data_IF_839083022248
#
_entry.id   IF_839083022248
#
_cell.length_a   1.000
_cell.length_b   1.000
_cell.length_c   1.000
_cell.angle_alpha   90.00
_cell.angle_beta   90.00
_cell.angle_gamma   90.00
#
_symmetry.space_group_name_H-M   'P 1'
#
loop_
_entity.id
_entity.type
_entity.pdbx_description
1 polymer ?
#
# COMPACT_ATOMS: atom_id res chain seq x y z
N UNK A 1 20.05 -33.99 -31.48
CA UNK A 1 20.31 -32.46 -32.02
C UNK A 1 18.96 -31.51 -31.94
N UNK A 2 17.95 -32.48 -31.98
CA UNK A 2 16.12 -31.53 -32.19
C UNK A 2 15.09 -31.84 -30.80
N UNK A 3 16.04 -31.67 -29.59
CA UNK A 3 15.80 -31.12 -28.08
C UNK A 3 15.52 -29.47 -28.45
N UNK A 4 16.55 -28.32 -28.67
CA UNK A 4 16.51 -27.48 -28.79
C UNK A 4 15.17 -26.51 -29.42
N UNK A 5 14.88 -27.34 -30.16
CA UNK A 5 13.74 -26.85 -31.17
C UNK A 5 12.37 -27.11 -31.14
N UNK A 6 12.46 -27.75 -30.33
CA UNK A 6 11.05 -27.87 -29.94
C UNK A 6 10.78 -27.65 -28.04
N UNK A 7 11.47 -27.50 -27.78
CA UNK A 7 11.89 -26.67 -26.28
C UNK A 7 11.30 -25.12 -26.54
N UNK A 8 11.79 -24.74 -27.88
CA UNK A 8 11.27 -22.96 -28.39
C UNK A 8 10.35 -23.39 -28.82
N UNK A 9 9.89 -24.32 -29.94
CA UNK A 9 8.14 -23.92 -30.44
C UNK A 9 7.53 -24.09 -29.05
N UNK A 10 7.78 -24.96 -27.85
CA UNK A 10 6.69 -25.21 -27.10
C UNK A 10 7.06 -23.79 -26.09
N UNK A 11 8.18 -23.69 -26.18
CA UNK A 11 8.31 -21.73 -24.97
C UNK A 11 7.48 -20.61 -25.91
N UNK A 12 7.47 -20.84 -27.13
CA UNK A 12 6.60 -19.83 -27.91
C UNK A 12 4.71 -19.96 -28.02
N UNK A 13 4.32 -21.19 -27.74
CA UNK A 13 3.16 -21.83 -27.56
C UNK A 13 2.61 -22.29 -26.49
N UNK A 14 3.34 -22.47 -24.91
CA UNK A 14 2.74 -22.67 -23.82
C UNK A 14 3.84 -21.55 -22.87
N UNK A 15 2.80 -20.37 -22.97
CA UNK A 15 3.57 -18.92 -22.83
C UNK A 15 3.03 -19.50 -20.86
N UNK A 16 1.51 -19.75 -20.45
CA UNK A 16 0.98 -20.11 -19.59
C UNK A 16 1.09 -20.73 -18.86
N UNK A 17 1.56 -20.51 -17.00
CA UNK A 17 1.44 -21.75 -15.84
C UNK A 17 0.25 -22.55 -15.75
N UNK A 18 0.30 -23.96 -15.48
CA UNK A 18 -0.70 -24.65 -15.03
C UNK A 18 -1.15 -24.45 -13.65
N UNK A 19 -0.27 -23.90 -12.88
CA UNK A 19 -0.34 -23.57 -11.78
C UNK A 19 -0.66 -22.32 -11.03
N UNK A 20 -1.15 -21.80 -10.06
CA UNK A 20 -1.39 -20.43 -10.13
C UNK A 20 -0.44 -20.06 -8.75
N UNK A 21 0.16 -18.51 -8.52
CA UNK A 21 0.02 -18.08 -7.67
C UNK A 21 -0.22 -18.27 -6.75
N UNK A 22 -0.02 -18.68 -5.45
CA UNK A 22 -0.63 -18.23 -4.12
C UNK A 22 -0.53 -17.23 -3.32
N UNK A 23 -1.36 -16.34 -2.65
CA UNK A 23 -0.74 -15.66 -1.59
C UNK A 23 0.04 -15.61 -0.36
N UNK A 24 0.67 -14.91 0.69
CA UNK A 24 1.21 -15.69 1.63
C UNK A 24 0.53 -16.24 2.57
N UNK A 25 -0.59 -15.62 2.43
CA UNK A 25 -1.70 -15.79 3.41
C UNK A 25 -3.07 -15.91 2.67
N UNK A 26 -4.02 -16.46 3.22
CA UNK A 26 -5.48 -16.91 2.46
C UNK A 26 -6.19 -15.71 2.38
N UNK A 27 -6.45 -15.33 3.77
CA UNK A 27 -6.93 -13.79 3.22
C UNK A 27 -6.30 -12.69 3.02
N UNK A 28 -6.57 -11.43 2.38
CA UNK A 28 -5.78 -10.28 1.58
C UNK A 28 -5.91 -9.59 2.69
N UNK A 29 -4.69 -8.86 2.82
CA UNK A 29 -4.41 -7.95 3.89
C UNK A 29 -5.09 -6.90 3.75
N UNK A 30 -5.91 -6.00 3.09
CA UNK A 30 -7.04 -5.37 3.40
C UNK A 30 -7.77 -5.42 1.85
N UNK A 31 -9.22 -5.07 2.38
CA UNK A 31 -10.15 -5.11 1.98
C UNK A 31 -11.14 -4.17 2.16
N UNK A 32 -11.58 -3.41 1.31
CA UNK A 32 -12.70 -2.37 1.63
C UNK A 32 -13.99 -2.57 0.00
N UNK A 33 -14.98 -2.58 0.68
CA UNK A 33 -16.02 -2.28 0.24
C UNK A 33 -16.36 -1.24 -1.42
N UNK A 34 -16.46 -1.85 -2.69
CA UNK A 34 -16.76 -0.48 -3.48
C UNK A 34 -15.84 0.82 -3.51
N UNK A 35 -14.60 0.54 -3.19
CA UNK A 35 -13.61 0.94 -3.32
C UNK A 35 -12.62 0.47 -4.11
N UNK A 36 -12.30 1.43 -5.53
CA UNK A 36 -10.87 0.53 -6.25
C UNK A 36 -9.46 1.27 -5.63
N UNK A 37 -8.98 0.52 -5.61
CA UNK A 37 -7.27 0.73 -4.67
C UNK A 37 -6.61 0.86 -6.55
N UNK A 38 -5.37 1.30 -6.33
CA UNK A 38 -5.18 1.80 -7.66
C UNK A 38 -3.43 2.17 -7.53
N UNK A 39 -2.87 2.40 -6.38
CA UNK A 39 -1.24 2.67 -6.23
C UNK A 39 -0.92 1.85 -4.80
N UNK A 40 -0.16 1.32 -4.30
CA UNK A 40 0.74 0.81 -3.02
C UNK A 40 1.80 1.56 -2.80
N UNK A 41 2.31 2.06 -2.21
CA UNK A 41 3.60 1.96 -1.91
C UNK A 41 3.88 1.78 0.06
N UNK A 42 5.00 0.77 0.74
CA UNK A 42 5.11 -0.18 1.10
C UNK A 42 6.24 0.82 2.44
N UNK A 43 6.34 1.95 3.71
CA UNK A 43 7.33 1.61 4.79
C UNK A 43 7.53 0.75 5.45
N UNK A 44 8.51 0.82 6.13
CA UNK A 44 9.35 -0.29 6.78
C UNK A 44 9.68 0.32 7.95
N UNK A 45 8.85 0.51 9.33
CA UNK A 45 8.94 1.11 10.54
C UNK A 45 9.31 0.42 11.89
N UNK A 46 10.42 1.24 12.11
CA UNK A 46 10.53 0.34 13.64
C UNK A 46 9.77 0.75 14.99
N UNK A 47 8.77 0.20 15.11
CA UNK A 47 8.51 0.50 16.56
C UNK A 47 8.56 0.33 17.53
N UNK A 48 8.38 0.09 19.27
CA UNK A 48 9.02 0.17 20.14
C UNK A 48 10.14 -1.66 20.09
N UNK A 49 9.32 -2.13 19.87
CA UNK A 49 9.58 -3.77 20.11
C UNK A 49 9.52 -4.82 18.69
N UNK A 50 9.10 -3.96 17.65
CA UNK A 50 8.46 -4.77 15.87
C UNK A 50 8.88 -3.66 15.02
N UNK A 51 9.25 -4.32 14.50
CA UNK A 51 9.13 -3.87 12.42
C UNK A 51 7.80 -3.92 12.19
N UNK A 52 7.43 -3.27 11.41
CA UNK A 52 5.86 -2.89 10.66
C UNK A 52 6.07 -2.46 9.55
N UNK A 53 5.21 -2.87 8.54
CA UNK A 53 5.19 -2.85 7.35
C UNK A 53 3.47 -1.88 7.02
N UNK A 54 4.16 -0.76 6.87
CA UNK A 54 3.53 0.55 6.72
C UNK A 54 3.07 0.33 5.22
N UNK A 55 1.31 0.50 5.02
CA UNK A 55 0.90 0.34 3.69
C UNK A 55 0.32 1.55 3.54
N UNK A 56 0.96 2.43 2.63
CA UNK A 56 0.13 3.88 1.84
C UNK A 56 -1.09 3.38 0.04
N UNK A 57 -2.03 3.20 0.54
CA UNK A 57 -2.62 2.61 -0.39
C UNK A 57 -3.74 3.58 -1.18
N UNK A 58 -3.25 4.12 -2.60
CA UNK A 58 -3.67 5.28 -3.30
C UNK A 58 -5.34 4.64 -4.01
N UNK A 59 -6.04 5.25 -3.51
CA UNK A 59 -7.54 4.77 -4.66
C UNK A 59 -7.62 5.55 -5.84
N UNK A 60 -8.77 5.25 -6.68
CA UNK A 60 -8.94 5.98 -7.82
C UNK A 60 -10.30 7.37 -7.85
N UNK A 61 -10.35 7.33 -6.68
CA UNK A 61 -11.24 8.85 -5.84
C UNK A 61 -10.34 9.55 -4.97
N UNK A 62 -9.30 9.61 -4.78
CA UNK A 62 -8.51 10.86 -4.45
C UNK A 62 -8.35 10.49 -2.95
N UNK A 63 -8.24 9.31 -2.62
CA UNK A 63 -8.11 8.91 -0.97
C UNK A 63 -6.77 8.34 -0.82
N UNK A 64 -6.03 8.61 0.44
CA UNK A 64 -5.06 7.52 0.51
C UNK A 64 -5.30 7.12 1.71
N UNK A 65 -5.04 5.60 1.82
CA UNK A 65 -5.41 4.76 3.14
C UNK A 65 -3.92 4.26 3.83
N UNK A 66 -4.21 4.79 5.04
CA UNK A 66 -2.86 4.37 5.86
C UNK A 66 -3.09 2.84 6.32
N UNK A 67 -2.52 1.83 6.39
CA UNK A 67 -2.73 0.49 6.81
C UNK A 67 -1.34 -0.10 7.49
N UNK A 68 -1.47 -0.95 8.42
CA UNK A 68 -0.35 -1.80 8.90
C UNK A 68 -0.86 -3.27 8.76
N UNK A 69 0.33 -3.97 7.69
CA UNK A 69 0.65 -5.23 8.30
C UNK A 69 1.76 -5.62 8.81
N UNK A 70 1.99 -6.61 9.46
CA UNK A 70 2.80 -7.10 10.14
C UNK A 70 3.09 -8.78 9.89
N UNK A 71 4.54 -8.99 10.01
CA UNK A 71 5.35 -9.99 9.55
C UNK A 71 4.94 -11.20 10.61
N UNK A 72 4.15 -10.97 11.90
CA UNK A 72 3.41 -12.02 12.95
C UNK A 72 2.00 -12.98 12.27
N UNK A 73 1.64 -13.61 11.47
CA UNK A 73 0.49 -14.19 10.90
C UNK A 73 -0.57 -13.89 11.80
N UNK A 74 -0.79 -13.75 13.21
CA UNK A 74 -1.63 -14.34 13.70
C UNK A 74 -2.27 -12.90 14.23
N UNK A 75 -2.08 -12.05 13.54
CA UNK A 75 -2.49 -10.20 13.43
C UNK A 75 -3.08 -10.05 12.14
N UNK A 76 -3.90 -9.48 12.17
CA UNK A 76 -4.47 -8.90 10.97
C UNK A 76 -4.04 -7.97 10.83
N UNK A 77 -4.01 -7.31 10.03
CA UNK A 77 -3.52 -5.38 9.01
C UNK A 77 -4.58 -4.98 9.89
N UNK A 78 -4.17 -4.00 10.50
CA UNK A 78 -4.75 -2.95 10.91
C UNK A 78 -4.96 -1.63 10.22
N UNK A 79 -6.13 -1.18 9.73
CA UNK A 79 -6.61 0.15 9.28
C UNK A 79 -6.28 1.28 10.02
N UNK A 80 -5.24 2.44 9.71
CA UNK A 80 -4.93 3.64 10.92
C UNK A 80 -5.46 5.07 10.36
N UNK A 81 -5.99 5.00 8.89
CA UNK A 81 -6.59 6.15 8.54
C UNK A 81 -6.27 6.34 7.07
N UNK A 82 -7.86 7.12 7.07
CA UNK A 82 -7.65 7.77 5.16
C UNK A 82 -8.02 9.20 5.08
N UNK A 83 -6.73 9.41 4.17
CA UNK A 83 -6.74 10.75 4.18
C UNK A 83 -7.48 11.04 2.93
N UNK A 84 -8.33 11.89 2.52
CA UNK A 84 -9.29 12.85 1.36
C UNK A 84 -7.89 13.95 1.34
N UNK A 85 -7.47 13.71 0.20
CA UNK A 85 -6.48 14.81 -0.61
C UNK A 85 -6.81 15.67 -1.34
N UNK A 86 -7.88 15.50 -1.77
CA UNK A 86 -8.64 16.51 -3.00
C UNK A 86 -9.62 17.12 -2.35
N UNK A 87 -10.02 18.56 -2.16
CA UNK A 87 -11.08 19.07 -1.92
C UNK A 87 -12.69 18.59 -2.33
N UNK A 88 -13.29 18.64 -1.51
CA UNK A 88 -15.17 17.92 -0.99
C UNK A 88 -15.53 18.33 -3.09
N UNK A 89 -16.12 17.08 -3.05
CA UNK A 89 -16.65 16.73 -4.50
C UNK A 89 -15.70 16.68 -5.53
N UNK A 90 -14.52 17.21 -5.41
CA UNK A 90 -13.33 16.40 -5.63
C UNK A 90 -12.82 15.13 -6.16
N UNK A 91 -12.88 14.39 -7.24
CA UNK A 91 -11.92 13.14 -7.18
C UNK A 91 -11.60 12.47 -8.40
N UNK A 92 -10.29 12.20 -8.08
CA UNK A 92 -9.22 12.12 -9.30
C UNK A 92 -8.69 10.75 -8.85
N UNK A 93 -8.11 9.89 -9.63
CA UNK A 93 -7.39 8.75 -9.73
C UNK A 93 -5.85 9.31 -9.44
N UNK A 94 -5.15 8.74 -8.15
CA UNK A 94 -3.56 9.17 -7.41
C UNK A 94 -3.05 7.75 -8.63
N UNK A 95 -1.66 9.18 -9.49
CA UNK A 95 -1.09 8.80 -10.39
C UNK A 95 -0.07 7.77 -9.95
N UNK A 96 0.44 8.21 -9.16
CA UNK A 96 1.88 7.63 -8.07
C UNK A 96 1.85 7.91 -7.00
N UNK A 97 2.50 7.32 -6.04
CA UNK A 97 3.33 7.26 -4.48
C UNK A 97 4.79 6.98 -4.15
N UNK A 98 5.29 7.87 -4.01
CA UNK A 98 6.66 7.58 -3.41
C UNK A 98 6.68 8.38 -2.20
N UNK A 99 8.08 7.10 -1.54
CA UNK A 99 8.38 7.87 0.10
C UNK A 99 9.63 8.28 -0.29
N UNK A 100 9.54 9.30 0.67
CA UNK A 100 11.40 9.83 0.42
C UNK A 100 11.68 9.73 1.90
N UNK A 101 12.45 8.77 2.59
CA UNK A 101 12.61 8.60 3.76
C UNK A 101 13.42 9.50 4.14
N UNK A 102 14.23 10.28 3.60
CA UNK A 102 15.38 11.35 3.86
C UNK A 102 14.50 12.28 4.76
N UNK A 103 13.34 13.08 4.00
CA UNK A 103 12.31 14.10 4.00
C UNK A 103 11.22 13.21 4.99
N UNK A 104 10.83 11.84 5.23
CA UNK A 104 9.98 11.48 6.27
C UNK A 104 8.65 11.99 5.24
N UNK A 105 8.51 11.62 4.09
CA UNK A 105 7.82 12.14 3.45
C UNK A 105 6.87 11.69 2.27
N UNK A 106 5.63 11.01 1.99
CA UNK A 106 5.04 10.71 1.27
C UNK A 106 4.39 11.68 -0.21
N UNK A 107 5.00 11.35 -1.24
CA UNK A 107 4.79 12.21 -2.43
C UNK A 107 3.58 11.30 -3.50
N UNK A 108 2.95 12.68 -3.39
CA UNK A 108 1.28 11.93 -4.16
C UNK A 108 1.41 12.28 -5.71
N UNK A 109 1.45 11.69 -6.43
CA UNK A 109 1.38 12.37 -7.99
C UNK A 109 -0.59 12.24 -8.59
N UNK A 110 -0.96 13.65 -9.10
CA UNK A 110 -2.26 13.96 -9.47
C UNK A 110 -2.51 13.96 -11.08
N UNK A 111 -3.27 14.63 -11.71
CA UNK A 111 -3.18 14.85 -13.16
C UNK A 111 -2.89 16.12 -13.28
N UNK A 112 -2.68 16.78 -12.16
CA UNK A 112 -2.26 18.03 -12.33
C UNK A 112 -1.45 18.86 -11.14
N UNK A 113 -0.81 17.67 -10.55
CA UNK A 113 0.40 18.66 -9.37
C UNK A 113 0.33 16.82 -8.79
N UNK A 114 2.01 17.59 -7.63
CA UNK A 114 2.33 16.30 -6.69
C UNK A 114 1.70 16.91 -5.49
N UNK A 115 1.63 16.36 -4.67
CA UNK A 115 1.42 16.72 -2.64
C UNK A 115 2.82 15.71 -2.47
N UNK A 116 3.17 16.67 -1.20
CA UNK A 116 3.98 16.25 -0.26
C UNK A 116 3.27 16.00 1.06
N UNK A 117 3.04 15.14 1.61
CA UNK A 117 2.48 14.47 2.55
C UNK A 117 3.65 13.82 3.68
N UNK A 118 3.35 14.68 5.11
CA UNK A 118 4.63 14.11 6.40
C UNK A 118 4.21 12.41 6.24
N UNK A 119 4.94 11.25 6.27
CA UNK A 119 4.83 10.40 7.05
C UNK A 119 3.83 9.98 8.30
N UNK A 120 4.62 10.65 9.00
CA UNK A 120 4.40 10.73 10.44
C UNK A 120 3.18 12.25 10.66
N UNK A 121 1.99 11.65 11.34
CA UNK A 121 1.08 13.31 11.32
C UNK A 121 0.45 13.59 13.01
N UNK A 122 1.74 12.93 13.54
CA UNK A 122 1.48 12.76 15.11
C UNK A 122 0.86 14.23 16.22
N UNK A 123 0.94 14.91 14.99
CA UNK A 123 0.12 16.64 15.76
C UNK A 123 -1.32 16.82 15.68
N UNK A 124 -1.85 15.72 15.00
CA UNK A 124 -3.37 15.46 15.24
C UNK A 124 -3.72 14.91 16.51
N UNK A 125 -2.98 14.16 17.20
CA UNK A 125 -3.67 13.75 18.23
C UNK A 125 -3.11 14.74 19.43
N UNK A 126 -3.84 14.91 20.13
CA UNK A 126 -4.45 16.66 21.40
C UNK A 126 -3.94 15.89 22.23
N UNK A 127 -4.60 14.73 22.61
CA UNK A 127 -4.18 13.83 24.54
C UNK A 127 -3.53 12.65 24.06
N UNK A 128 -3.25 12.08 25.31
CA UNK A 128 -2.53 11.18 25.08
C UNK A 128 -3.18 9.69 24.88
N UNK A 129 -4.54 9.75 25.26
CA UNK A 129 -5.53 8.39 24.49
C UNK A 129 -5.81 8.65 23.03
N UNK A 130 -5.54 9.44 22.53
CA UNK A 130 -5.89 9.81 21.06
C UNK A 130 -4.19 9.12 20.32
N UNK A 131 -3.17 9.83 20.66
CA UNK A 131 -1.89 8.75 20.84
C UNK A 131 -1.40 7.62 20.74
N UNK A 132 -1.98 7.12 22.12
CA UNK A 132 -1.91 6.21 21.94
C UNK A 132 -3.15 4.87 21.70
N UNK A 133 -4.22 5.47 21.08
CA UNK A 133 -5.05 4.64 20.44
C UNK A 133 -4.90 4.86 18.81
N UNK A 134 -4.16 5.53 18.25
CA UNK A 134 -4.09 5.62 16.99
C UNK A 134 -2.96 4.38 16.65
N UNK A 135 -2.32 3.72 17.71
CA UNK A 135 -1.54 2.97 17.35
C UNK A 135 -0.32 2.90 15.72
N UNK A 136 -0.16 4.04 15.69
CA UNK A 136 0.58 4.12 14.31
C UNK A 136 1.79 4.13 14.86
N UNK A 137 2.82 3.45 14.48
CA UNK A 137 4.59 3.46 14.88
C UNK A 137 5.44 4.44 14.12
#
# INVERSE_FOLDING_TARGET
>A
ENLTERVLQDAQRLFLMNDVVQPVTVDPYVTQDSIRFSKLVVDIVQGKDTLYHVMYIGTEYGTILKALSTTNRSLRSCYLEEMQILPDGQREAIKSLQILHSDRSLFVGLNNGVLKIPLERCSMYRTEGECLGARDP
#
